data_IF_635123510066
#
_entry.id   IF_635123510066
#
_cell.length_a   1.000
_cell.length_b   1.000
_cell.length_c   1.000
_cell.angle_alpha   90.00
_cell.angle_beta   90.00
_cell.angle_gamma   90.00
#
_symmetry.space_group_name_H-M   'P 1'
#
loop_
_entity.id
_entity.type
_entity.pdbx_description
1 polymer ?
#
# COMPACT_ATOMS: atom_id res chain seq x y z
N UNK A 1 29.24 -59.26 49.84
CA UNK A 1 29.64 -61.16 49.04
C UNK A 1 29.92 -60.74 47.74
N UNK A 2 30.96 -61.48 47.25
CA UNK A 2 30.99 -62.15 45.84
C UNK A 2 31.49 -60.74 45.04
N UNK A 3 32.49 -60.94 44.39
CA UNK A 3 33.50 -61.82 43.29
C UNK A 3 32.42 -61.85 41.87
N UNK A 4 32.84 -61.34 40.81
CA UNK A 4 34.47 -61.81 39.90
C UNK A 4 34.55 -61.77 38.69
N UNK A 5 35.61 -61.31 37.74
CA UNK A 5 36.38 -61.59 36.61
C UNK A 5 34.98 -61.48 35.38
N UNK A 6 35.55 -60.52 34.25
CA UNK A 6 36.30 -61.50 32.88
C UNK A 6 36.79 -60.27 32.17
N UNK A 7 38.08 -60.91 32.08
CA UNK A 7 38.95 -60.25 31.06
C UNK A 7 39.12 -60.24 29.93
N UNK A 8 39.72 -59.65 29.14
CA UNK A 8 39.85 -59.68 27.64
C UNK A 8 40.57 -58.12 27.26
N UNK A 9 41.92 -58.62 27.22
CA UNK A 9 43.07 -57.95 26.64
C UNK A 9 43.20 -57.56 25.24
N UNK A 10 43.61 -56.70 24.72
CA UNK A 10 44.56 -56.77 23.42
C UNK A 10 44.73 -55.30 23.16
N UNK A 11 45.75 -54.68 23.11
CA UNK A 11 46.51 -54.42 22.16
C UNK A 11 46.48 -53.78 21.18
N UNK A 12 46.81 -52.30 20.94
CA UNK A 12 48.25 -51.66 20.85
C UNK A 12 48.52 -50.32 20.66
N UNK A 13 49.43 -49.96 21.09
CA UNK A 13 50.23 -49.17 21.23
C UNK A 13 49.63 -47.63 20.09
N UNK A 14 49.64 -45.99 20.28
CA UNK A 14 50.93 -45.72 20.40
C UNK A 14 50.51 -43.80 20.99
N UNK A 15 51.55 -43.01 21.48
CA UNK A 15 51.79 -41.72 21.63
C UNK A 15 52.17 -41.24 20.30
N UNK A 16 51.56 -40.27 20.03
CA UNK A 16 51.86 -38.64 19.46
C UNK A 16 51.73 -37.48 20.18
N UNK A 17 52.52 -36.52 20.64
CA UNK A 17 52.67 -35.51 20.37
C UNK A 17 51.44 -33.96 20.45
N UNK A 18 51.21 -33.17 21.34
CA UNK A 18 50.39 -31.88 21.05
C UNK A 18 51.22 -30.80 19.89
N UNK A 19 50.18 -29.97 19.35
CA UNK A 19 50.25 -29.10 18.93
C UNK A 19 49.07 -28.04 19.03
N UNK A 20 49.27 -26.73 19.64
CA UNK A 20 48.16 -25.84 19.58
C UNK A 20 48.58 -25.14 18.64
N UNK A 21 47.59 -24.92 17.47
CA UNK A 21 47.72 -24.07 16.26
C UNK A 21 46.67 -22.97 16.16
N UNK A 22 47.04 -21.77 16.27
CA UNK A 22 45.98 -20.69 16.00
C UNK A 22 44.82 -20.76 15.23
N UNK A 23 43.55 -20.55 15.49
CA UNK A 23 42.44 -20.01 14.85
C UNK A 23 42.70 -19.16 13.29
N UNK A 24 42.87 -19.39 12.45
CA UNK A 24 42.62 -18.57 11.53
C UNK A 24 41.17 -17.93 11.02
N UNK A 25 41.26 -16.72 10.89
CA UNK A 25 39.79 -16.12 10.31
C UNK A 25 39.45 -17.05 8.87
N UNK A 26 38.06 -17.25 9.23
CA UNK A 26 37.11 -17.41 7.69
C UNK A 26 36.74 -16.12 7.19
N UNK A 27 36.57 -16.59 6.09
CA UNK A 27 36.25 -15.64 5.21
C UNK A 27 34.47 -15.54 5.11
N UNK A 28 34.18 -14.14 4.94
CA UNK A 28 32.98 -14.05 4.86
C UNK A 28 32.06 -14.29 3.93
N UNK A 29 31.20 -15.35 3.65
CA UNK A 29 30.30 -15.53 2.12
C UNK A 29 29.39 -14.97 2.32
N UNK A 30 29.50 -13.80 0.94
CA UNK A 30 28.14 -12.91 0.65
C UNK A 30 26.90 -13.98 0.56
N UNK A 31 25.89 -14.13 1.30
CA UNK A 31 24.40 -14.28 1.06
C UNK A 31 24.45 -13.20 0.05
N UNK A 32 24.12 -13.35 -1.52
CA UNK A 32 23.40 -12.85 -2.58
C UNK A 32 22.07 -13.31 -2.33
N UNK A 33 21.00 -12.42 -1.59
CA UNK A 33 19.84 -12.76 -1.02
C UNK A 33 19.12 -12.79 -2.75
N UNK A 34 18.44 -13.82 -3.10
CA UNK A 34 17.75 -13.63 -4.49
C UNK A 34 17.17 -12.68 -4.37
N UNK A 35 16.93 -11.49 -5.35
CA UNK A 35 15.79 -11.02 -5.49
C UNK A 35 15.03 -11.47 -6.44
N UNK A 36 13.97 -12.31 -5.43
CA UNK A 36 12.63 -12.47 -6.29
C UNK A 36 12.20 -11.35 -7.19
N UNK A 37 12.03 -11.44 -8.14
CA UNK A 37 11.44 -10.74 -8.75
C UNK A 37 10.17 -10.32 -8.66
N UNK A 38 9.89 -9.29 -8.21
CA UNK A 38 7.92 -8.87 -7.84
C UNK A 38 7.32 -8.80 -8.81
N UNK A 39 5.77 -9.75 -9.14
CA UNK A 39 5.33 -9.67 -9.63
C UNK A 39 5.40 -8.43 -10.95
N UNK A 40 5.04 -8.25 -12.19
CA UNK A 40 5.25 -7.21 -12.65
C UNK A 40 3.90 -6.38 -12.29
N UNK A 41 3.96 -5.34 -11.58
CA UNK A 41 2.70 -4.73 -11.88
C UNK A 41 1.84 -4.60 -12.96
N UNK A 42 0.21 -4.67 -12.66
CA UNK A 42 -0.60 -4.80 -13.35
C UNK A 42 -1.19 -3.10 -13.42
N UNK A 43 -1.03 -2.54 -14.26
CA UNK A 43 -1.54 -1.47 -14.86
C UNK A 43 -3.00 -1.35 -14.47
N UNK A 44 -3.81 -0.93 -14.15
CA UNK A 44 -5.30 -0.73 -13.71
C UNK A 44 -5.84 0.44 -13.89
N UNK A 45 -6.98 0.38 -14.22
CA UNK A 45 -8.05 2.12 -14.25
C UNK A 45 -8.48 2.13 -12.66
N UNK A 46 -8.90 3.64 -12.83
CA UNK A 46 -9.77 3.57 -11.17
C UNK A 46 -11.04 3.23 -11.24
N UNK A 47 -11.82 2.93 -12.53
CA UNK A 47 -13.00 2.14 -12.00
C UNK A 47 -12.91 0.82 -11.88
N UNK A 48 -11.67 0.24 -12.39
CA UNK A 48 -11.64 -1.31 -11.52
C UNK A 48 -11.65 -1.21 -9.94
N UNK A 49 -11.61 -0.15 -9.46
CA UNK A 49 -11.62 0.00 -7.97
C UNK A 49 -13.29 -0.17 -7.73
N UNK A 50 -13.84 -0.07 -8.25
CA UNK A 50 -15.13 -0.23 -8.04
C UNK A 50 -15.77 -1.55 -8.27
N UNK A 51 -16.96 -2.34 -7.82
CA UNK A 51 -17.43 -3.00 -8.07
C UNK A 51 -18.03 -2.97 -8.82
N UNK A 52 -18.71 -4.15 -9.83
CA UNK A 52 -19.39 -3.97 -11.25
C UNK A 52 -20.53 -3.59 -11.06
N UNK A 53 -21.14 -4.00 -9.43
CA UNK A 53 -22.56 -4.03 -9.32
C UNK A 53 -22.97 -2.47 -9.07
N UNK A 54 -21.91 -2.44 -8.28
CA UNK A 54 -22.18 -0.58 -7.30
C UNK A 54 -22.16 0.68 -8.34
N UNK A 55 -23.16 1.29 -8.31
CA UNK A 55 -23.07 2.37 -9.12
C UNK A 55 -23.19 3.91 -8.13
N UNK A 56 -22.08 4.71 -8.33
CA UNK A 56 -22.13 5.76 -7.32
C UNK A 56 -23.02 6.94 -7.58
N UNK A 57 -23.84 6.88 -8.83
CA UNK A 57 -24.72 8.29 -8.89
C UNK A 57 -26.04 7.76 -8.66
N UNK A 58 -26.31 6.83 -8.38
CA UNK A 58 -27.79 5.86 -8.19
C UNK A 58 -28.34 6.97 -7.39
N UNK A 59 -28.08 7.25 -6.36
CA UNK A 59 -29.17 7.59 -5.85
C UNK A 59 -29.04 9.29 -5.45
N UNK A 60 -27.87 10.00 -6.50
CA UNK A 60 -27.91 11.32 -7.03
C UNK A 60 -29.11 11.04 -7.91
N UNK A 61 -29.47 9.87 -9.09
CA UNK A 61 -30.63 10.01 -10.20
C UNK A 61 -31.99 10.08 -9.44
N UNK A 62 -32.15 9.24 -7.90
CA UNK A 62 -33.11 8.69 -7.50
C UNK A 62 -33.91 9.73 -6.42
N UNK A 63 -32.33 10.88 -6.61
CA UNK A 63 -32.97 11.84 -5.68
C UNK A 63 -33.74 13.33 -6.68
N UNK A 64 -33.63 13.23 -8.04
CA UNK A 64 -34.14 13.88 -9.18
C UNK A 64 -33.30 15.20 -9.18
N UNK A 65 -33.62 15.75 -10.55
CA UNK A 65 -33.08 17.10 -10.79
C UNK A 65 -33.54 18.75 -10.43
N UNK A 66 -34.62 18.17 -9.24
CA UNK A 66 -35.64 19.44 -8.72
C UNK A 66 -34.73 20.57 -8.45
N UNK A 67 -35.83 21.57 -8.71
CA UNK A 67 -34.94 23.24 -7.71
C UNK A 67 -34.64 23.02 -6.76
N UNK A 68 -33.68 22.65 -6.31
CA UNK A 68 -33.25 22.65 -5.05
C UNK A 68 -32.46 23.78 -4.64
N UNK A 69 -32.84 24.53 -3.90
CA UNK A 69 -32.43 25.82 -3.17
C UNK A 69 -30.82 25.57 -3.06
N UNK A 70 -29.86 26.05 -3.50
CA UNK A 70 -28.42 26.26 -2.56
C UNK A 70 -28.58 26.60 -1.05
N UNK A 71 -28.33 25.73 -0.28
CA UNK A 71 -27.98 26.16 1.26
C UNK A 71 -29.08 25.98 1.59
N UNK A 72 -30.45 25.58 1.49
CA UNK A 72 -31.41 25.08 1.64
C UNK A 72 -31.35 23.69 3.22
N UNK A 73 -31.85 23.59 3.77
CA UNK A 73 -31.76 22.34 4.69
C UNK A 73 -32.40 21.21 3.92
N UNK A 74 -33.05 20.99 2.81
CA UNK A 74 -33.12 19.93 1.62
C UNK A 74 -31.51 19.73 0.74
N UNK A 75 -30.75 20.65 0.10
CA UNK A 75 -29.94 20.90 -0.05
C UNK A 75 -28.59 20.29 0.73
N UNK A 76 -28.66 20.90 1.95
CA UNK A 76 -27.50 20.20 3.03
C UNK A 76 -27.71 18.57 3.33
N UNK A 77 -29.29 18.37 3.87
CA UNK A 77 -29.38 17.33 3.93
C UNK A 77 -29.09 16.15 2.71
N UNK A 78 -29.53 15.85 1.27
CA UNK A 78 -28.96 15.63 0.30
C UNK A 78 -27.51 15.65 0.36
N UNK A 79 -26.47 16.56 0.41
CA UNK A 79 -25.35 16.40 0.60
C UNK A 79 -24.81 15.81 1.97
N UNK A 80 -25.50 15.52 3.13
CA UNK A 80 -24.89 14.80 3.99
C UNK A 80 -25.19 13.07 3.79
N UNK A 81 -26.25 12.96 2.96
CA UNK A 81 -26.99 11.88 2.30
C UNK A 81 -25.78 11.18 1.65
N UNK A 82 -25.57 11.90 0.58
CA UNK A 82 -23.95 11.74 -0.54
C UNK A 82 -23.27 11.02 -0.04
N UNK A 83 -22.53 12.12 1.11
CA UNK A 83 -21.37 12.31 1.86
C UNK A 83 -21.34 10.66 2.54
N UNK A 84 -22.56 10.38 3.15
CA UNK A 84 -22.38 8.83 3.84
C UNK A 84 -22.04 7.42 3.32
N UNK A 85 -23.14 7.62 2.18
CA UNK A 85 -23.17 7.21 0.97
C UNK A 85 -21.97 6.78 0.32
N UNK A 86 -20.81 7.60 0.19
CA UNK A 86 -19.91 7.82 -0.58
C UNK A 86 -18.43 7.52 -0.12
N UNK A 87 -18.87 7.43 1.26
CA UNK A 87 -17.94 7.33 2.95
C UNK A 87 -18.01 5.63 2.85
N UNK A 88 -19.34 5.30 2.24
CA UNK A 88 -19.43 3.79 2.59
C UNK A 88 -19.37 2.96 1.34
N UNK A 89 -18.65 3.66 -0.05
CA UNK A 89 -18.80 2.89 -0.69
C UNK A 89 -17.90 1.71 -0.96
N UNK A 90 -18.51 0.54 -1.54
CA UNK A 90 -18.06 -0.49 -1.18
C UNK A 90 -16.38 -1.13 -2.25
N UNK A 91 -15.58 -1.44 -1.74
CA UNK A 91 -14.36 -2.15 -2.41
C UNK A 91 -14.72 -3.41 -3.29
N UNK A 92 -13.55 -3.23 -4.35
CA UNK A 92 -13.65 -4.15 -5.26
C UNK A 92 -12.52 -5.47 -4.61
N UNK A 93 -13.25 -6.55 -4.29
CA UNK A 93 -12.43 -7.62 -3.27
C UNK A 93 -11.49 -8.21 -3.93
N UNK A 94 -11.95 -8.37 -5.36
CA UNK A 94 -10.58 -9.13 -6.37
C UNK A 94 -9.38 -8.63 -6.72
N UNK A 95 -8.74 -7.07 -6.32
CA UNK A 95 -7.98 -6.32 -6.13
C UNK A 95 -7.19 -6.51 -4.40
N UNK A 96 -7.52 -7.53 -3.97
CA UNK A 96 -6.93 -7.45 -2.59
C UNK A 96 -5.53 -8.28 -2.66
N UNK A 97 -4.77 -7.74 -2.20
CA UNK A 97 -2.85 -7.86 -2.40
C UNK A 97 -2.35 -7.96 -3.74
N UNK A 98 -3.41 -7.53 -4.82
CA UNK A 98 -2.84 -7.53 -6.34
C UNK A 98 -1.54 -6.24 -6.08
N UNK A 99 -0.53 -6.74 -7.23
CA UNK A 99 0.34 -5.77 -6.95
C UNK A 99 -0.16 -4.77 -8.41
N UNK A 100 -0.15 -3.48 -8.26
CA UNK A 100 -0.49 -2.77 -9.11
C UNK A 100 0.16 -1.43 -10.01
N UNK A 101 0.06 -0.72 -10.78
CA UNK A 101 0.80 0.45 -11.11
C UNK A 101 -0.68 1.45 -11.36
N UNK A 102 -1.25 2.44 -10.49
CA UNK A 102 -2.28 3.71 -11.08
C UNK A 102 -1.46 4.90 -11.39
N UNK A 103 -2.01 5.73 -12.01
CA UNK A 103 -1.82 6.97 -11.88
C UNK A 103 -2.98 7.67 -11.05
N UNK A 104 -2.30 8.76 -10.75
CA UNK A 104 -3.59 10.18 -9.62
C UNK A 104 -2.76 10.96 -9.43
N UNK A 105 -3.39 12.11 -8.86
CA UNK A 105 -3.28 13.44 -8.23
C UNK A 105 -2.88 13.35 -6.29
N UNK A 106 -1.54 13.95 -6.15
CA UNK A 106 -1.50 13.77 -4.46
C UNK A 106 -2.31 14.54 -3.78
N UNK A 107 -2.58 14.05 -2.99
CA UNK A 107 -3.40 15.09 -1.55
C UNK A 107 -2.47 14.84 -0.47
N UNK A 108 -1.64 15.80 -0.26
CA UNK A 108 -0.59 15.57 1.40
C UNK A 108 -1.43 14.98 2.63
N UNK A 109 -1.12 14.08 3.32
CA UNK A 109 -1.53 14.05 4.70
C UNK A 109 -0.86 14.30 5.76
N UNK A 110 0.93 13.81 5.23
CA UNK A 110 1.56 14.11 5.84
C UNK A 110 3.07 14.99 4.79
N UNK A 111 3.53 16.23 4.80
CA UNK A 111 4.53 17.07 4.35
C UNK A 111 5.61 16.96 5.39
N UNK A 112 6.93 16.51 5.07
CA UNK A 112 8.14 16.68 6.31
C UNK A 112 9.25 17.58 5.29
N UNK A 113 10.38 17.67 6.15
CA UNK A 113 11.65 18.33 5.57
C UNK A 113 12.27 17.01 4.70
N UNK A 114 11.92 15.71 4.77
CA UNK A 114 12.74 15.19 4.13
C UNK A 114 11.40 14.49 2.85
N UNK A 115 10.48 15.14 2.29
CA UNK A 115 9.48 15.02 1.41
C UNK A 115 7.86 14.70 1.54
N UNK A 116 7.53 14.07 0.36
CA UNK A 116 6.16 13.46 0.78
C UNK A 116 6.09 12.48 1.13
N UNK A 117 5.72 11.82 2.24
CA UNK A 117 5.74 10.50 2.79
C UNK A 117 4.43 9.33 2.91
N UNK A 118 3.37 10.19 3.47
CA UNK A 118 1.89 9.48 3.70
C UNK A 118 0.60 10.89 2.74
N UNK A 119 0.15 10.51 2.26
CA UNK A 119 -1.04 10.76 0.93
C UNK A 119 -2.18 10.19 0.36
N UNK A 120 -3.36 10.96 0.49
CA UNK A 120 -4.22 10.46 -0.65
C UNK A 120 -3.86 10.20 -1.99
N UNK A 121 -3.88 9.45 -2.56
CA UNK A 121 -4.11 9.34 -4.26
C UNK A 121 -5.45 9.32 -4.57
N UNK A 122 -6.06 9.80 -5.68
CA UNK A 122 -7.40 10.35 -6.22
C UNK A 122 -7.31 10.79 -7.72
N UNK A 123 -8.50 10.30 -8.15
CA UNK A 123 -8.55 10.43 -10.04
C UNK A 123 -8.39 11.54 -10.36
N UNK A 124 -8.86 12.69 -10.10
CA UNK A 124 -8.92 13.87 -10.41
C UNK A 124 -8.18 15.43 -9.82
N UNK A 125 -7.90 16.38 -10.66
CA UNK A 125 -7.84 17.34 -10.08
C UNK A 125 -8.40 18.10 -8.99
N UNK A 126 -8.09 18.36 -7.79
CA UNK A 126 -9.07 19.27 -7.15
C UNK A 126 -10.06 18.28 -6.18
N UNK A 127 -9.94 17.33 -5.94
CA UNK A 127 -10.53 16.16 -5.46
C UNK A 127 -10.15 16.40 -3.83
N UNK A 128 -10.93 16.58 -3.27
CA UNK A 128 -11.04 16.53 -1.80
C UNK A 128 -10.40 18.35 -1.06
N UNK A 129 -10.76 18.84 -2.29
CA UNK A 129 -10.45 20.47 -1.87
C UNK A 129 -12.29 20.91 -1.90
N UNK A 130 -13.01 20.22 -2.56
CA UNK A 130 -14.04 20.89 -2.78
C UNK A 130 -15.16 19.59 -1.86
N UNK A 131 -16.13 19.77 -1.64
CA UNK A 131 -17.18 18.70 -1.04
C UNK A 131 -18.33 18.59 -1.58
N UNK A 132 -18.72 16.72 -1.90
CA UNK A 132 -18.38 15.88 -0.75
C UNK A 132 -16.59 15.27 -1.35
N UNK A 133 -16.00 15.26 -1.04
CA UNK A 133 -14.86 14.16 -1.42
C UNK A 133 -15.33 12.82 -2.65
N UNK A 134 -14.50 12.26 -3.22
CA UNK A 134 -14.97 10.98 -4.21
C UNK A 134 -15.52 10.19 -2.87
N UNK A 135 -16.20 9.21 -3.61
CA UNK A 135 -16.24 7.71 -2.95
C UNK A 135 -15.17 7.30 -1.97
N UNK A 136 -15.13 6.88 -1.35
CA UNK A 136 -13.72 5.95 -0.82
C UNK A 136 -13.33 4.89 -1.45
N UNK A 137 -13.89 3.86 -2.14
CA UNK A 137 -13.31 3.50 -2.92
C UNK A 137 -12.68 4.17 -4.40
N UNK A 138 -12.32 5.35 -4.43
CA UNK A 138 -11.86 6.03 -5.21
C UNK A 138 -10.85 7.05 -4.53
N UNK A 139 -10.64 6.17 -3.54
CA UNK A 139 -9.21 7.23 -2.44
C UNK A 139 -8.18 5.83 -1.97
N UNK A 140 -7.08 6.12 -2.44
CA UNK A 140 -6.25 5.10 -2.43
C UNK A 140 -5.45 6.19 -1.00
N UNK A 141 -5.52 5.39 0.18
CA UNK A 141 -4.03 6.18 1.40
C UNK A 141 -2.76 5.14 0.68
N UNK A 142 -1.84 6.28 0.39
CA UNK A 142 -0.43 5.82 0.01
C UNK A 142 0.70 6.18 1.37
N UNK A 143 1.43 5.09 1.63
CA UNK A 143 2.89 5.15 2.07
C UNK A 143 3.55 5.17 1.39
N UNK A 144 4.59 6.00 0.85
CA UNK A 144 5.95 5.89 0.41
C UNK A 144 6.93 4.73 1.01
N UNK A 145 7.47 3.96 0.32
CA UNK A 145 9.01 3.31 0.92
C UNK A 145 9.78 4.05 1.18
N UNK A 146 9.96 5.59 1.03
CA UNK A 146 10.97 6.24 1.40
C UNK A 146 10.34 7.76 0.78
N UNK A 147 10.40 8.88 2.25
CA UNK A 147 9.96 10.27 1.82
C UNK A 147 10.75 10.33 -0.08
N UNK A 148 9.84 11.35 -0.48
CA UNK A 148 10.28 11.72 -2.02
C UNK A 148 9.77 13.00 -2.13
N UNK A 149 11.03 13.81 -2.82
CA UNK A 149 11.31 15.40 -2.77
C UNK A 149 10.54 15.72 -4.15
N UNK A 150 10.26 16.69 -4.06
CA UNK A 150 9.36 17.39 -5.69
C UNK A 150 8.50 17.24 -5.71
N UNK A 151 7.70 16.81 -5.10
CA UNK A 151 6.11 16.69 -5.35
C UNK A 151 5.71 17.37 -4.68
N UNK A 152 4.56 18.46 -5.04
CA UNK A 152 3.81 19.38 -4.45
C UNK A 152 2.22 18.67 -4.40
N UNK A 153 1.23 19.05 -3.25
CA UNK A 153 -0.54 19.15 -3.84
C UNK A 153 -0.39 18.86 -5.28
N UNK A 154 -1.51 18.23 -5.72
CA UNK A 154 -1.84 18.05 -6.87
C UNK A 154 -0.95 17.95 -8.00
N UNK A 155 0.01 17.46 -7.76
CA UNK A 155 1.45 16.50 -8.83
C UNK A 155 0.49 15.76 -9.29
N UNK A 156 0.45 14.83 -10.77
CA UNK A 156 0.50 13.84 -11.19
C UNK A 156 1.52 12.98 -10.73
N UNK A 157 0.84 11.71 -10.24
CA UNK A 157 1.80 10.19 -10.21
C UNK A 157 1.19 9.09 -10.55
N UNK A 158 2.24 8.73 -10.91
CA UNK A 158 2.09 6.93 -10.43
C UNK A 158 2.45 6.47 -9.64
N UNK A 159 1.58 5.67 -9.05
CA UNK A 159 2.01 5.07 -7.77
C UNK A 159 1.88 3.05 -7.93
N UNK A 160 2.84 2.73 -7.66
CA UNK A 160 3.33 1.46 -7.96
C UNK A 160 3.48 0.28 -6.47
N UNK A 161 2.52 -0.75 -6.34
CA UNK A 161 2.52 -1.14 -5.16
C UNK A 161 1.65 -2.51 -4.67
N UNK A 162 1.90 -2.59 -3.81
CA UNK A 162 0.49 -4.28 -3.46
C UNK A 162 -0.85 -3.57 -2.78
N UNK A 163 -1.39 -3.25 -3.53
CA UNK A 163 -2.56 -3.30 -2.88
C UNK A 163 -3.99 -3.46 -1.66
N UNK A 164 -4.37 -3.04 -0.99
CA UNK A 164 -4.86 -3.66 0.13
C UNK A 164 -6.25 -3.36 0.35
N UNK A 165 -7.62 -4.03 0.59
CA UNK A 165 -8.37 -3.45 1.21
C UNK A 165 -8.27 -2.54 2.94
N UNK A 166 -8.47 -1.15 2.67
CA UNK A 166 -7.85 -1.03 3.77
C UNK A 166 -8.86 0.49 4.25
N UNK A 167 -9.90 0.50 4.83
CA UNK A 167 -10.91 1.41 5.92
C UNK A 167 -10.14 2.47 6.71
N UNK A 168 -9.44 4.03 5.88
CA UNK A 168 -9.20 4.98 6.83
C UNK A 168 -9.38 6.16 6.55
N UNK A 169 -10.19 6.72 8.10
CA UNK A 169 -10.73 8.31 7.60
C UNK A 169 -9.25 9.26 8.28
N UNK A 170 -9.48 9.94 7.30
CA UNK A 170 -8.78 11.10 7.23
C UNK A 170 -9.49 12.85 7.49
N UNK A 171 -9.00 14.13 7.60
CA UNK A 171 -9.56 15.19 7.51
C UNK A 171 -9.65 15.55 6.00
N UNK A 172 -9.23 14.68 5.16
CA UNK A 172 -9.47 15.12 3.33
C UNK A 172 -10.77 13.79 3.08
N UNK A 173 -10.93 13.01 3.88
CA UNK A 173 -11.98 11.87 3.52
C UNK A 173 -11.71 10.66 3.73
N UNK A 174 -12.41 9.96 3.43
CA UNK A 174 -12.29 7.95 3.68
C UNK A 174 -11.36 7.44 2.54
N UNK A 175 -10.54 6.77 3.00
CA UNK A 175 -10.12 6.00 1.47
C UNK A 175 -10.53 4.53 2.22
N UNK A 176 -10.79 3.69 0.80
CA UNK A 176 -10.86 2.36 0.92
C UNK A 176 -9.86 1.40 0.76
N UNK A 177 -9.07 1.73 0.11
CA UNK A 177 -7.67 1.42 -0.32
C UNK A 177 -6.32 1.89 0.56
N UNK A 178 -5.29 0.99 0.68
CA UNK A 178 -4.14 1.17 0.94
C UNK A 178 -3.16 0.91 0.03
N UNK A 179 -1.77 1.59 -0.34
CA UNK A 179 -0.53 1.23 -0.76
C UNK A 179 0.39 1.69 0.20
N UNK A 180 1.25 0.21 0.88
CA UNK A 180 2.26 0.28 1.91
C UNK A 180 3.73 0.36 0.98
N UNK A 181 4.18 1.21 1.50
CA UNK A 181 5.68 0.65 0.80
C UNK A 181 6.03 0.96 -0.48
N UNK A 182 5.01 1.81 -1.08
CA UNK A 182 4.75 2.89 -2.39
C UNK A 182 5.91 2.81 -3.29
N UNK A 183 6.55 2.94 -4.79
CA UNK A 183 7.35 3.51 -5.45
C UNK A 183 6.20 4.08 -6.46
N UNK A 184 6.63 5.64 -6.61
CA UNK A 184 6.09 6.99 -6.60
C UNK A 184 6.82 7.80 -7.69
N UNK A 185 6.30 7.82 -8.72
CA UNK A 185 7.36 8.42 -10.30
C UNK A 185 6.30 9.34 -10.89
N UNK A 186 6.94 10.58 -11.40
CA UNK A 186 6.35 11.63 -11.72
C UNK A 186 5.43 11.25 -12.95
N UNK A 187 4.06 11.68 -12.84
CA UNK A 187 3.41 11.22 -14.57
C UNK A 187 4.02 11.60 -15.87
N UNK A 188 4.78 10.99 -16.36
CA UNK A 188 5.13 11.51 -18.08
C UNK A 188 3.48 10.81 -18.60
N UNK A 189 3.01 11.98 -19.65
CA UNK A 189 1.69 11.51 -20.88
C UNK A 189 3.07 10.16 -21.70
N UNK A 190 2.00 9.69 -22.09
CA UNK A 190 2.88 8.63 -23.43
C UNK A 190 3.05 9.76 -23.95
N UNK A 191 4.38 9.38 -25.33
CA UNK A 191 4.47 10.13 -26.35
C UNK A 191 3.14 9.93 -27.35
N UNK A 192 3.28 11.76 -28.11
CA UNK A 192 2.06 11.63 -28.76
C UNK A 192 2.39 10.79 -29.84
#
# INVERSE_FOLDING_TARGET
>A
MTNLHRLGSGLLAALIFATATSGMAQPARGAAEGAASRPEAREIRWEELMPKDWDPYKELRELGEGNVVDGSPEALQRMRDLRRIWDDAPTNKALDGQAIKLPGYVVPLEESKDGLKEFLLVPYFGACIHSPPPPSNQIIHVVAAKPVKGFSAMDTVWVTGTLSLARQESEMGVSGYRIAAASIVRYVPPAR
#
